data_IF_454746238244
#
_entry.id   IF_454746238244
#
_cell.length_a   1.000
_cell.length_b   1.000
_cell.length_c   1.000
_cell.angle_alpha   90.00
_cell.angle_beta   90.00
_cell.angle_gamma   90.00
#
_symmetry.space_group_name_H-M   'P 1'
#
loop_
_entity.id
_entity.type
_entity.pdbx_description
1 polymer ?
#
# COMPACT_ATOMS: atom_id res chain seq x y z
N UNK A 1 -12.07 -6.20 13.88
CA UNK A 1 -11.43 -5.84 13.36
C UNK A 1 -10.59 -4.83 13.45
N UNK A 2 -9.45 -4.24 13.85
CA UNK A 2 -8.41 -3.11 13.77
C UNK A 2 -7.94 -3.26 12.14
N UNK A 3 -7.70 -1.99 11.89
CA UNK A 3 -6.97 -1.69 10.17
C UNK A 3 -6.42 0.00 10.29
N UNK A 4 -5.23 -0.24 10.12
CA UNK A 4 -4.42 1.21 9.80
C UNK A 4 -4.15 1.30 8.14
N UNK A 5 -3.68 2.44 7.96
CA UNK A 5 -2.72 3.24 6.56
C UNK A 5 -1.52 3.79 7.79
N UNK A 6 -0.51 3.96 6.80
CA UNK A 6 0.60 4.28 7.28
C UNK A 6 1.91 4.84 6.82
N UNK A 7 2.24 5.89 6.33
CA UNK A 7 3.36 6.37 5.37
C UNK A 7 4.62 6.59 6.42
N UNK A 8 5.48 5.91 6.53
CA UNK A 8 6.42 5.74 6.93
C UNK A 8 8.14 6.19 6.49
N UNK A 9 7.19 7.11 5.43
CA UNK A 9 8.58 8.17 5.13
C UNK A 9 9.30 6.94 4.29
N UNK A 10 9.83 7.55 3.10
CA UNK A 10 11.03 6.43 2.39
C UNK A 10 12.31 6.60 3.32
N UNK A 11 13.22 5.75 3.11
CA UNK A 11 14.82 5.90 3.35
C UNK A 11 15.23 6.75 3.02
N UNK A 12 16.24 8.11 3.25
CA UNK A 12 16.61 8.66 2.39
C UNK A 12 17.75 9.67 2.97
N UNK A 13 19.10 9.91 2.41
CA UNK A 13 19.88 10.67 2.63
C UNK A 13 19.53 11.88 3.48
N UNK A 14 18.68 12.32 2.65
CA UNK A 14 18.34 14.28 3.37
C UNK A 14 17.30 14.16 4.01
N UNK A 15 16.82 13.29 5.39
CA UNK A 15 16.32 13.00 6.08
C UNK A 15 17.23 13.00 7.56
N UNK A 16 18.36 13.35 6.84
CA UNK A 16 19.70 13.17 8.02
C UNK A 16 19.32 12.40 9.27
N UNK A 17 19.29 13.37 10.70
CA UNK A 17 18.81 12.67 12.13
C UNK A 17 17.41 11.85 11.86
N UNK A 18 16.57 12.30 10.92
CA UNK A 18 15.41 11.28 11.05
C UNK A 18 15.71 10.27 9.96
N UNK A 19 16.59 9.60 9.16
CA UNK A 19 16.82 8.45 8.21
C UNK A 19 16.02 7.48 9.20
N UNK A 20 15.75 6.65 7.97
CA UNK A 20 15.13 5.00 8.68
C UNK A 20 15.96 4.40 9.77
N UNK A 21 17.02 4.56 9.64
CA UNK A 21 18.09 4.14 10.54
C UNK A 21 17.72 4.36 12.20
N UNK A 22 17.71 5.50 12.35
CA UNK A 22 17.36 6.05 13.76
C UNK A 22 15.47 6.22 14.25
N UNK A 23 14.84 5.63 13.37
CA UNK A 23 13.85 5.53 13.41
C UNK A 23 12.82 4.03 13.80
N UNK A 24 13.47 3.15 12.77
CA UNK A 24 12.87 2.05 12.18
C UNK A 24 12.64 1.43 13.90
N UNK A 25 13.14 1.69 14.63
CA UNK A 25 13.11 0.90 16.16
C UNK A 25 11.49 1.48 16.13
N UNK A 26 11.05 2.38 16.41
CA UNK A 26 10.28 3.74 16.90
C UNK A 26 9.01 3.02 15.85
N UNK A 27 9.31 3.32 14.69
CA UNK A 27 7.87 2.58 14.07
C UNK A 27 7.91 1.27 14.07
N UNK A 28 8.67 0.27 14.27
CA UNK A 28 8.20 -1.34 14.50
C UNK A 28 8.00 -1.03 15.77
N UNK A 29 7.92 -0.65 17.10
CA UNK A 29 7.45 -0.64 18.06
C UNK A 29 5.65 -0.39 18.20
N UNK A 30 5.41 0.93 17.26
CA UNK A 30 4.61 1.52 17.51
C UNK A 30 3.62 0.31 16.55
N UNK A 31 3.95 0.13 15.35
CA UNK A 31 3.32 -0.91 14.75
C UNK A 31 2.75 -2.61 15.90
N UNK A 32 3.86 -2.95 16.31
CA UNK A 32 3.80 -3.60 16.89
C UNK A 32 2.66 -3.33 18.70
N UNK A 33 2.78 -2.41 18.94
CA UNK A 33 2.15 -1.84 20.52
C UNK A 33 0.47 -1.88 19.43
N UNK A 34 0.19 -1.70 18.62
CA UNK A 34 -1.72 -1.10 18.10
C UNK A 34 -2.33 -1.99 17.86
N UNK A 35 -1.29 -3.35 17.71
CA UNK A 35 -2.06 -4.58 17.66
C UNK A 35 -3.12 -4.65 16.90
N UNK A 36 -2.88 -4.31 15.36
CA UNK A 36 -3.75 -4.32 14.36
C UNK A 36 -4.10 -5.54 13.43
N UNK A 37 -4.64 -5.99 13.05
CA UNK A 37 -5.50 -7.17 12.34
C UNK A 37 -4.31 -6.90 11.15
N UNK A 38 -4.49 -5.99 10.03
CA UNK A 38 -3.81 -5.03 9.03
C UNK A 38 -3.68 -3.71 9.23
N UNK A 39 -2.24 -3.74 8.36
CA UNK A 39 -1.61 -2.04 7.91
C UNK A 39 -1.42 -1.69 6.71
N UNK A 40 -1.89 -0.85 5.99
CA UNK A 40 -1.78 -0.43 4.82
C UNK A 40 -0.61 0.55 4.70
N UNK A 41 1.02 -0.15 4.15
CA UNK A 41 2.27 0.74 4.37
C UNK A 41 2.47 1.35 3.18
N UNK A 42 2.80 3.10 3.24
CA UNK A 42 3.36 3.64 1.95
C UNK A 42 4.87 3.84 2.00
N UNK A 43 5.91 4.29 1.26
CA UNK A 43 7.25 4.29 0.63
C UNK A 43 7.87 3.98 1.49
N UNK A 44 7.81 2.44 1.10
CA UNK A 44 9.10 1.48 1.72
C UNK A 44 9.60 0.83 0.36
N UNK A 45 11.24 1.15 1.23
CA UNK A 45 12.21 0.64 0.28
C UNK A 45 12.76 -1.10 0.61
N UNK A 46 13.59 -1.97 -0.25
CA UNK A 46 13.38 -3.30 0.03
C UNK A 46 14.12 -2.99 1.43
N UNK A 47 15.26 -2.20 2.22
CA UNK A 47 15.88 -2.54 3.36
C UNK A 47 14.50 -2.19 4.18
N UNK A 48 13.63 -0.79 3.98
CA UNK A 48 12.95 -0.76 5.09
C UNK A 48 11.97 -2.44 5.02
N UNK A 49 11.59 -2.73 4.53
CA UNK A 49 10.26 -4.07 3.78
C UNK A 49 11.22 -5.56 4.86
N UNK A 50 12.71 -5.00 4.84
CA UNK A 50 13.37 -6.20 5.23
C UNK A 50 13.26 -5.89 7.03
N UNK A 51 13.05 -4.84 7.18
CA UNK A 51 13.39 -4.97 8.85
C UNK A 51 11.88 -4.58 9.28
N UNK A 52 10.77 -4.33 8.72
CA UNK A 52 9.40 -4.39 9.24
C UNK A 52 9.01 -5.98 9.63
N UNK A 53 9.75 -6.95 8.35
CA UNK A 53 9.53 -8.09 8.35
C UNK A 53 10.41 -8.90 10.08
N UNK A 54 11.37 -8.49 10.08
CA UNK A 54 12.66 -8.26 10.84
C UNK A 54 11.99 -7.96 12.61
N UNK A 55 11.61 -6.98 12.60
CA UNK A 55 10.92 -6.61 14.13
C UNK A 55 9.69 -6.37 14.55
N UNK A 56 8.71 -6.91 13.54
CA UNK A 56 7.15 -7.18 13.30
C UNK A 56 6.94 -8.08 13.45
N UNK A 57 5.61 -8.64 14.52
CA UNK A 57 5.21 -9.55 14.26
C UNK A 57 3.87 -10.22 13.22
N UNK A 58 4.52 -9.20 12.41
CA UNK A 58 3.31 -9.27 11.13
C UNK A 58 3.97 -9.69 9.62
N UNK A 59 3.14 -10.49 9.12
CA UNK A 59 3.16 -11.11 7.36
C UNK A 59 3.28 -10.02 6.97
N UNK A 60 4.16 -9.57 5.43
CA UNK A 60 3.86 -8.89 4.78
C UNK A 60 4.04 -9.47 3.44
N UNK A 61 3.41 -8.57 2.51
CA UNK A 61 3.25 -8.15 1.82
C UNK A 61 4.00 -7.43 0.77
N UNK A 62 4.36 -6.98 -0.27
CA UNK A 62 5.09 -5.58 -0.64
C UNK A 62 5.26 -5.95 -2.10
N UNK A 63 5.35 -4.98 -2.83
CA UNK A 63 5.45 -4.19 -4.36
C UNK A 63 6.71 -3.28 -4.24
N UNK A 64 7.13 -2.82 -5.20
CA UNK A 64 7.87 -1.77 -5.89
C UNK A 64 7.91 -1.34 -6.53
N UNK A 65 7.64 0.11 -7.40
CA UNK A 65 7.03 0.89 -8.34
C UNK A 65 8.05 0.70 -9.96
N UNK A 66 9.24 0.87 -9.25
CA UNK A 66 10.22 0.93 -10.53
C UNK A 66 10.54 -0.31 -11.25
N UNK A 67 9.68 -1.66 -10.62
CA UNK A 67 9.94 -2.79 -11.30
C UNK A 67 11.82 -3.80 -11.67
N UNK A 68 12.92 -3.06 -11.02
CA UNK A 68 14.20 -3.69 -10.78
C UNK A 68 13.99 -3.88 -9.45
N UNK A 69 13.40 -4.06 -8.37
CA UNK A 69 13.70 -4.81 -7.15
C UNK A 69 14.45 -3.50 -6.12
N UNK A 70 14.46 -2.58 -6.42
CA UNK A 70 15.17 -1.41 -5.98
C UNK A 70 14.46 -0.65 -5.32
N UNK A 71 13.71 0.04 -5.85
CA UNK A 71 12.33 1.34 -5.35
C UNK A 71 12.03 1.00 -4.26
N UNK A 72 11.05 2.36 -4.29
CA UNK A 72 10.12 2.68 -3.77
C UNK A 72 8.70 1.84 -3.95
N UNK A 73 7.88 1.76 -2.87
CA UNK A 73 6.94 0.71 -2.60
C UNK A 73 6.01 0.75 -1.52
N UNK A 74 5.02 0.05 -1.95
CA UNK A 74 3.63 -0.02 -1.23
C UNK A 74 3.84 -1.86 -0.51
N UNK A 75 3.47 -2.09 1.20
CA UNK A 75 3.38 -2.91 1.87
C UNK A 75 2.39 -3.00 2.13
N UNK A 76 1.42 -4.32 2.71
CA UNK A 76 0.88 -5.04 3.62
C UNK A 76 1.16 -5.72 4.81
N UNK A 77 0.96 -5.25 5.66
CA UNK A 77 1.12 -6.07 6.98
C UNK A 77 0.07 -6.53 7.52
N UNK A 78 -0.13 -7.80 8.10
CA UNK A 78 -1.63 -8.82 8.16
C UNK A 78 -0.73 -9.35 9.66
N UNK A 79 -1.71 -9.88 10.67
CA UNK A 79 -2.06 -10.78 11.51
C UNK A 79 -2.33 -11.64 11.10
N UNK A 80 -1.70 -13.08 11.02
CA UNK A 80 -2.03 -13.82 9.97
C UNK A 80 -2.92 -14.69 11.71
N UNK A 81 -2.39 -14.52 12.72
CA UNK A 81 -3.63 -15.34 13.34
C UNK A 81 -4.93 -14.53 13.91
N UNK A 82 -4.99 -13.43 13.54
CA UNK A 82 -6.79 -12.54 13.25
C UNK A 82 -6.74 -12.99 11.15
N UNK A 83 -5.95 -12.81 10.41
CA UNK A 83 -6.93 -13.10 9.13
C UNK A 83 -5.64 -13.58 8.01
N UNK A 84 -6.60 -14.38 7.29
CA UNK A 84 -5.44 -15.48 6.14
C UNK A 84 -5.79 -14.22 4.87
N UNK A 85 -4.47 -14.53 4.23
CA UNK A 85 -5.08 -13.99 2.78
C UNK A 85 -4.95 -15.10 2.08
N UNK A 86 -5.87 -15.06 0.77
CA UNK A 86 -6.43 -16.00 -0.10
C UNK A 86 -5.92 -15.37 -1.30
N UNK A 87 -5.80 -14.42 -1.75
CA UNK A 87 -5.32 -14.19 -2.88
C UNK A 87 -4.06 -12.52 -3.28
N UNK A 88 -3.46 -12.32 -4.12
CA UNK A 88 -2.90 -10.99 -3.58
C UNK A 88 -1.95 -10.60 -4.87
N UNK A 89 -2.11 -9.15 -4.99
CA UNK A 89 -1.28 -8.94 -6.59
C UNK A 89 -1.10 -7.65 -6.29
N UNK A 90 -0.12 -6.93 -7.48
CA UNK A 90 -0.27 -5.57 -7.54
C UNK A 90 -0.32 -5.51 -9.36
N UNK A 91 0.02 -3.89 -9.33
CA UNK A 91 -0.19 -3.70 -11.00
C UNK A 91 0.61 -2.05 -10.79
N UNK A 92 0.99 -1.55 -11.91
CA UNK A 92 0.89 0.00 -12.16
C UNK A 92 -0.19 0.86 -12.47
N UNK A 93 -0.39 1.83 -11.74
CA UNK A 93 -1.59 2.92 -12.49
C UNK A 93 -1.61 3.96 -13.25
N UNK A 94 -0.84 3.08 -14.68
CA UNK A 94 -1.02 3.60 -15.95
C UNK A 94 -1.68 2.86 -16.89
N UNK A 95 -2.00 3.31 -18.25
CA UNK A 95 -2.03 2.67 -19.17
C UNK A 95 -1.63 1.49 -19.79
N UNK A 96 -1.06 0.78 -19.05
CA UNK A 96 0.21 -0.64 -19.01
C UNK A 96 0.10 -0.86 -17.90
N UNK A 97 -1.02 -1.64 -17.14
CA UNK A 97 -0.90 -1.98 -15.79
C UNK A 97 -0.24 -3.14 -15.16
N UNK A 98 0.28 -3.92 -16.01
CA UNK A 98 1.03 -5.32 -16.33
C UNK A 98 2.22 -5.09 -16.35
N UNK A 99 2.64 -3.87 -16.73
CA UNK A 99 4.30 -3.65 -16.23
C UNK A 99 4.91 -2.62 -15.89
N UNK A 100 5.93 -2.54 -15.83
CA UNK A 100 6.64 -0.83 -15.15
C UNK A 100 6.27 -0.11 -16.12
N UNK A 101 5.87 0.88 -15.44
CA UNK A 101 5.01 1.91 -16.48
C UNK A 101 4.95 3.22 -15.52
N UNK A 102 4.63 4.57 -15.98
CA UNK A 102 4.02 5.88 -15.82
C UNK A 102 3.31 6.25 -16.16
N UNK A 103 2.62 6.99 -15.43
CA UNK A 103 1.37 8.20 -16.24
C UNK A 103 2.22 9.28 -16.87
N UNK A 104 1.68 9.51 -18.22
CA UNK A 104 2.89 10.67 -18.75
C UNK A 104 2.77 12.27 -17.87
N UNK A 105 1.30 12.28 -17.23
CA UNK A 105 1.89 13.58 -16.48
C UNK A 105 2.16 12.96 -14.67
N UNK A 106 2.30 12.07 -14.13
CA UNK A 106 2.56 11.33 -13.21
C UNK A 106 4.48 12.23 -12.52
N UNK A 107 4.47 12.32 -11.62
CA UNK A 107 6.13 12.57 -11.11
C UNK A 107 6.79 11.19 -11.24
N UNK A 108 6.52 10.60 -10.72
CA UNK A 108 6.85 8.58 -10.75
C UNK A 108 5.70 7.79 -10.62
N UNK A 109 6.41 6.07 -11.22
CA UNK A 109 5.53 5.05 -10.92
C UNK A 109 4.50 5.11 -9.90
N UNK A 110 3.62 4.84 -9.76
CA UNK A 110 2.45 4.44 -9.05
C UNK A 110 2.07 2.97 -8.86
N UNK A 111 2.27 2.14 -8.24
CA UNK A 111 1.28 1.22 -7.77
C UNK A 111 -0.17 0.80 -7.03
N UNK A 112 -1.38 -0.08 -7.18
CA UNK A 112 -1.76 -0.69 -6.52
C UNK A 112 -1.37 -1.45 -5.79
N UNK A 113 -1.34 -2.13 -4.45
CA UNK A 113 -1.25 -3.06 -3.64
C UNK A 113 -1.89 -3.53 -3.15
N UNK A 114 -2.66 -5.14 -3.84
CA UNK A 114 -4.05 -5.65 -3.09
C UNK A 114 -3.93 -6.72 -2.39
N UNK A 115 -4.42 -7.45 -1.46
CA UNK A 115 -4.57 -8.54 -1.26
C UNK A 115 -6.12 -8.16 -0.64
N UNK A 116 -6.86 -10.19 -1.45
CA UNK A 116 -8.33 -10.64 -0.53
C UNK A 116 -7.93 -11.45 0.49
N UNK A 117 -8.47 -11.29 1.48
CA UNK A 117 -8.60 -11.67 2.99
C UNK A 117 -9.97 -11.88 3.96
N UNK A 118 -9.67 -12.83 4.49
CA UNK A 118 -10.18 -13.19 5.16
C UNK A 118 -10.17 -12.99 6.87
N UNK A 119 -11.42 -12.98 7.59
CA UNK A 119 -10.44 -13.34 9.17
C UNK A 119 -11.02 -14.71 9.85
N UNK A 120 -9.98 -14.84 10.64
CA UNK A 120 -9.72 -16.37 10.80
C UNK A 120 -10.92 -16.86 11.85
N UNK A 121 -12.05 -16.10 12.24
CA UNK A 121 -13.33 -16.24 13.04
C UNK A 121 -14.69 -16.08 12.29
N UNK A 122 -14.46 -15.56 10.80
CA UNK A 122 -15.60 -15.61 10.21
C UNK A 122 -15.23 -16.04 8.60
N UNK A 123 -16.44 -15.88 8.10
CA UNK A 123 -16.13 -17.03 6.61
C UNK A 123 -16.10 -16.11 5.89
N UNK A 124 -16.49 -14.30 5.56
CA UNK A 124 -16.96 -13.43 4.76
C UNK A 124 -15.61 -12.86 3.77
N UNK A 125 -15.02 -13.17 3.05
CA UNK A 125 -13.83 -12.65 2.50
C UNK A 125 -13.86 -11.02 2.27
N UNK A 126 -13.00 -9.97 2.23
CA UNK A 126 -12.75 -8.42 1.97
C UNK A 126 -11.80 -8.46 1.42
N UNK A 127 -11.67 -7.53 0.75
CA UNK A 127 -10.22 -6.75 -0.35
C UNK A 127 -9.52 -5.27 0.40
N UNK A 128 -8.66 -5.79 0.40
CA UNK A 128 -7.99 -4.33 0.61
C UNK A 128 -6.87 -4.27 -0.70
N UNK A 129 -7.19 -2.47 -0.98
CA UNK A 129 -6.20 -1.66 -2.10
C UNK A 129 -5.41 -0.95 -0.79
N UNK A 130 -4.29 -1.02 -1.39
CA UNK A 130 -2.93 -0.28 -0.65
C UNK A 130 -2.76 0.69 -1.93
N UNK A 131 -2.83 2.01 -1.53
CA UNK A 131 -2.21 3.27 -2.56
C UNK A 131 -1.34 4.20 -2.37
N UNK A 132 -0.69 4.47 -2.82
CA UNK A 132 -0.06 5.66 -3.03
C UNK A 132 0.21 6.15 -4.52
N UNK A 133 -1.21 7.30 -4.11
CA UNK A 133 -1.03 8.18 -5.52
C UNK A 133 -0.65 9.19 -5.62
N UNK A 134 -0.42 9.84 -6.99
CA UNK A 134 0.34 10.63 -7.23
C UNK A 134 0.51 12.24 -6.70
N UNK A 135 1.63 12.53 -6.11
CA UNK A 135 1.77 13.87 -5.66
C UNK A 135 1.65 15.08 -6.22
N UNK A 136 1.85 15.03 -8.27
CA UNK A 136 1.57 16.10 -8.73
C UNK A 136 0.73 16.78 -9.59
N UNK A 137 0.24 15.20 -10.18
CA UNK A 137 -0.65 15.62 -11.12
C UNK A 137 -1.97 15.03 -10.50
N UNK A 138 -3.31 15.63 -10.37
CA UNK A 138 -4.48 15.53 -9.63
C UNK A 138 -5.33 14.32 -11.02
N UNK A 139 -4.83 15.25 -12.70
CA UNK A 139 -5.56 14.00 -13.55
C UNK A 139 -5.11 12.52 -13.23
N UNK A 140 -3.06 12.39 -13.24
CA UNK A 140 -3.23 11.20 -12.92
C UNK A 140 -3.20 10.27 -11.64
N UNK A 141 -4.14 11.13 -10.83
CA UNK A 141 -4.75 10.47 -9.45
C UNK A 141 -5.80 9.81 -10.04
N UNK A 142 -6.25 10.78 -10.70
CA UNK A 142 -8.04 10.02 -11.35
C UNK A 142 -8.21 8.97 -12.02
N UNK A 143 -6.57 9.19 -12.93
CA UNK A 143 -6.13 7.90 -14.00
C UNK A 143 -6.17 7.09 -13.30
N UNK A 144 -5.29 6.99 -12.42
CA UNK A 144 -4.93 5.60 -11.27
C UNK A 144 -5.82 5.44 -10.65
N UNK A 145 -6.86 6.04 -10.27
CA UNK A 145 -8.20 5.51 -9.62
C UNK A 145 -8.79 4.37 -10.44
N UNK A 146 -9.32 4.72 -12.14
CA UNK A 146 -9.75 4.68 -12.84
C UNK A 146 -9.51 2.98 -13.58
N UNK A 147 -7.92 2.89 -13.49
CA UNK A 147 -7.28 1.99 -13.57
C UNK A 147 -7.60 0.73 -12.38
N UNK A 148 -7.49 1.41 -11.08
CA UNK A 148 -8.13 0.41 -9.81
C UNK A 148 -9.68 -0.31 -10.17
N UNK A 149 -10.79 0.82 -10.45
CA UNK A 149 -11.51 0.05 -10.74
C UNK A 149 -11.82 -1.08 -11.67
N UNK A 150 -10.87 -0.81 -13.25
CA UNK A 150 -11.19 -1.52 -14.18
C UNK A 150 -10.39 -2.99 -13.42
N UNK A 151 -8.85 -2.69 -13.09
CA UNK A 151 -8.36 -3.91 -12.91
C UNK A 151 -8.77 -4.62 -11.44
N UNK A 152 -9.48 -4.56 -10.99
CA UNK A 152 -10.19 -5.06 -9.39
C UNK A 152 -11.95 -4.98 -9.92
N UNK A 153 -12.20 -4.78 -11.11
CA UNK A 153 -14.04 -4.53 -11.19
C UNK A 153 -14.92 -5.66 -10.48
N UNK A 154 -14.09 -7.43 -11.10
CA UNK A 154 -14.92 -7.99 -10.83
C UNK A 154 -14.76 -8.48 -9.33
N UNK A 155 -13.50 -8.02 -8.13
CA UNK A 155 -13.36 -8.44 -6.92
C UNK A 155 -14.22 -7.30 -5.78
N UNK A 156 -14.29 -6.09 -6.52
CA UNK A 156 -15.02 -4.99 -5.99
C UNK A 156 -16.48 -5.37 -6.13
N UNK A 157 -16.95 -5.87 -7.38
CA UNK A 157 -18.41 -6.00 -6.98
C UNK A 157 -18.66 -7.52 -6.59
N UNK A 158 -17.85 -8.41 -5.72
CA UNK A 158 -17.84 -9.54 -5.17
C UNK A 158 -17.80 -9.29 -3.96
N UNK A 159 -16.84 -8.31 -3.40
CA UNK A 159 -16.30 -8.41 -2.35
C UNK A 159 -16.47 -7.13 -1.56
N UNK A 160 -16.87 -7.08 0.08
CA UNK A 160 -16.67 -5.88 0.88
C UNK A 160 -15.23 -5.25 0.46
N UNK A 161 -14.99 -4.02 -0.29
CA UNK A 161 -13.57 -3.47 -0.34
C UNK A 161 -13.22 -2.14 0.69
N UNK A 162 -12.16 -2.24 1.31
CA UNK A 162 -11.39 -1.16 1.91
C UNK A 162 -9.91 -0.67 0.95
N UNK A 163 -10.66 0.80 0.31
CA UNK A 163 -9.60 1.78 -0.40
C UNK A 163 -8.95 2.07 0.50
N UNK A 164 -7.34 1.99 1.24
CA UNK A 164 -6.49 2.53 1.79
C UNK A 164 -4.86 3.15 1.56
N UNK A 165 -4.41 4.54 1.78
CA UNK A 165 -3.04 4.87 1.71
C UNK A 165 -3.28 6.39 1.61
N UNK A 166 -1.73 6.60 1.34
CA UNK A 166 -2.14 8.07 0.73
C UNK A 166 -1.88 8.38 -0.70
N UNK A 167 -3.24 9.42 -0.38
CA UNK A 167 -3.92 9.43 -1.81
C UNK A 167 -3.13 11.16 -2.31
N UNK A 168 -2.20 11.45 -1.37
CA UNK A 168 -1.67 12.76 -1.89
C UNK A 168 -2.90 14.00 -2.28
N UNK A 169 -4.17 13.54 -1.69
CA UNK A 169 -5.74 14.74 -2.34
C UNK A 169 -6.11 15.13 -0.87
N UNK A 170 -6.16 16.45 -1.01
CA UNK A 170 -7.30 16.89 0.28
C UNK A 170 -8.78 16.43 -0.23
N UNK A 171 -9.56 16.09 0.71
CA UNK A 171 -10.98 15.69 1.15
C UNK A 171 -11.55 16.28 0.11
N UNK A 172 -11.69 17.13 -0.77
CA UNK A 172 -12.46 17.94 -1.40
C UNK A 172 -12.10 17.84 -3.05
N UNK A 173 -11.26 16.68 -3.18
CA UNK A 173 -10.93 16.35 -4.56
C UNK A 173 -11.55 15.61 -5.00
N UNK A 174 -11.91 15.65 -6.33
CA UNK A 174 -12.46 14.45 -7.03
C UNK A 174 -12.48 13.24 -7.04
N UNK A 175 -11.24 12.71 -6.70
CA UNK A 175 -10.25 11.46 -6.79
C UNK A 175 -11.33 10.84 -5.36
N UNK A 176 -11.78 11.32 -4.78
CA UNK A 176 -12.80 11.07 -3.43
C UNK A 176 -13.88 10.56 -3.76
N UNK A 177 -14.44 11.00 -5.11
CA UNK A 177 -15.66 11.19 -5.27
C UNK A 177 -16.09 9.47 -6.49
N UNK A 178 -14.98 8.99 -6.44
CA UNK A 178 -14.99 7.93 -7.89
C UNK A 178 -15.74 6.62 -6.65
#
# INVERSE_FOLDING_TARGET
MKIATYNVRVDTEYDQDWQWSFRKEAVCQLINFHDWSLCCIQEVRPNQVRDLKAYTTFTCLSAEREGDGQGEGLAILYNEQKIQAIDTGYFWLSETPQQPSIHPEAGCPRIALWGLFKETTQNTPFLVINVHLDHISAHARLAGMTVILEELHDKIAQYPTLLMGDFNAESGEEVHQL
#
